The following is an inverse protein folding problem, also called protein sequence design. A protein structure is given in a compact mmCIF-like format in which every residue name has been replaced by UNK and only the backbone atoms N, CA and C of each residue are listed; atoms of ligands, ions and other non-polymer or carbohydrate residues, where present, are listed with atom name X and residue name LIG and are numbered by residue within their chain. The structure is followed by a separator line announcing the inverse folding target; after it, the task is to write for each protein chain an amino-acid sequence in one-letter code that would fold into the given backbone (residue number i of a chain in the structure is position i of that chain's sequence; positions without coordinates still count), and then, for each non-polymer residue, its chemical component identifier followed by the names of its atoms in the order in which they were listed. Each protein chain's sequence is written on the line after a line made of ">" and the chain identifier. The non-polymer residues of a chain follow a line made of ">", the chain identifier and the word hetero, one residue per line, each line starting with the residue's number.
data_IF_952084541447
#
_entry.id   IF_952084541447
#
_cell.length_a   1.000
_cell.length_b   1.000
_cell.length_c   1.000
_cell.angle_alpha   90.00
_cell.angle_beta   90.00
_cell.angle_gamma   90.00
#
_symmetry.space_group_name_H-M   'P 1'
#
loop_
_entity.id
_entity.type
_entity.pdbx_description
1 polymer ?
#
# COMPACT_ATOMS: atom_id res chain seq x y z
N UNK A 1 -17.02 8.17 -33.21
CA UNK A 1 -16.66 9.08 -31.54
C UNK A 1 -17.47 8.60 -30.75
N UNK A 2 -18.84 8.16 -31.17
CA UNK A 2 -19.46 7.48 -29.87
C UNK A 2 -19.76 6.31 -29.84
N UNK A 3 -19.85 5.22 -30.72
CA UNK A 3 -19.12 3.80 -31.08
C UNK A 3 -17.80 3.52 -30.50
N UNK A 4 -16.55 4.30 -30.49
CA UNK A 4 -15.45 3.94 -30.14
C UNK A 4 -15.62 4.30 -28.63
N UNK A 5 -16.29 5.34 -28.02
CA UNK A 5 -16.27 5.75 -26.70
C UNK A 5 -16.90 4.49 -25.96
N UNK A 6 -17.87 4.22 -26.20
CA UNK A 6 -18.70 2.92 -25.87
C UNK A 6 -18.08 1.50 -25.63
N UNK A 7 -17.57 1.03 -26.87
CA UNK A 7 -16.65 0.10 -27.13
C UNK A 7 -15.56 0.20 -25.84
N UNK A 8 -14.70 1.35 -25.28
CA UNK A 8 -13.72 1.59 -24.66
C UNK A 8 -14.26 1.60 -23.06
N UNK A 9 -15.66 2.05 -23.64
CA UNK A 9 -16.46 1.90 -21.45
C UNK A 9 -16.71 0.60 -21.34
N UNK A 10 -17.09 0.14 -22.54
CA UNK A 10 -17.68 -1.57 -22.17
C UNK A 10 -16.17 -2.49 -22.19
N UNK A 11 -14.88 -2.08 -22.73
CA UNK A 11 -13.89 -2.97 -22.19
C UNK A 11 -13.44 -2.63 -21.04
N UNK A 12 -13.75 -1.56 -20.45
CA UNK A 12 -13.12 -0.98 -19.00
C UNK A 12 -13.77 -1.86 -17.92
N UNK A 13 -15.52 -1.68 -18.33
CA UNK A 13 -16.15 -2.34 -17.52
C UNK A 13 -16.10 -3.67 -17.00
N UNK A 14 -15.75 -4.57 -18.38
CA UNK A 14 -15.48 -6.33 -17.91
C UNK A 14 -13.94 -5.85 -17.24
N UNK A 15 -13.23 -5.50 -17.94
CA UNK A 15 -11.77 -5.60 -17.17
C UNK A 15 -11.43 -5.31 -15.29
N UNK A 16 -12.79 -4.63 -14.95
CA UNK A 16 -12.77 -3.88 -14.00
C UNK A 16 -13.57 -5.28 -13.44
N UNK A 17 -14.72 -5.57 -13.64
CA UNK A 17 -15.60 -6.61 -13.15
C UNK A 17 -14.36 -8.15 -12.98
N UNK A 18 -13.24 -8.06 -14.12
CA UNK A 18 -13.00 -9.02 -13.88
C UNK A 18 -11.40 -9.18 -13.24
N UNK A 19 -11.24 -7.98 -12.31
CA UNK A 19 -9.90 -7.52 -11.46
C UNK A 19 -9.66 -8.60 -10.94
N UNK A 20 -7.81 -8.57 -10.67
CA UNK A 20 -6.87 -9.42 -10.57
C UNK A 20 -6.70 -10.72 -11.30
N UNK A 21 -7.57 -11.77 -10.96
CA UNK A 21 -6.72 -13.13 -11.43
C UNK A 21 -7.28 -13.25 -12.94
N UNK A 22 -8.62 -13.20 -13.04
CA UNK A 22 -9.33 -13.30 -14.15
C UNK A 22 -8.91 -11.70 -15.43
N UNK A 23 -8.14 -10.94 -14.65
CA UNK A 23 -7.61 -10.08 -16.08
C UNK A 23 -5.90 -10.49 -16.67
N UNK A 24 -5.56 -11.53 -16.06
CA UNK A 24 -4.03 -11.92 -16.33
C UNK A 24 -3.81 -12.14 -17.97
N UNK A 25 -2.81 -11.96 -18.13
CA UNK A 25 -2.56 -12.64 -19.14
C UNK A 25 -2.41 -14.34 -19.46
N UNK A 26 -2.89 -15.18 -20.60
CA UNK A 26 -2.19 -16.29 -20.18
C UNK A 26 -0.60 -16.85 -19.83
N UNK A 27 0.23 -15.83 -20.77
CA UNK A 27 1.56 -16.14 -20.19
C UNK A 27 2.30 -15.37 -18.79
N UNK A 28 1.04 -15.03 -17.87
CA UNK A 28 1.56 -14.31 -17.05
C UNK A 28 2.81 -15.02 -15.64
N UNK A 29 2.57 -16.65 -15.99
CA UNK A 29 3.86 -17.40 -14.79
C UNK A 29 5.17 -17.33 -15.84
N UNK A 30 5.19 -16.88 -17.17
CA UNK A 30 6.51 -16.81 -17.82
C UNK A 30 7.25 -15.52 -17.88
N UNK A 31 5.84 -14.46 -17.53
CA UNK A 31 6.53 -13.15 -16.94
C UNK A 31 7.19 -12.44 -15.76
N UNK A 32 6.15 -13.44 -14.81
CA UNK A 32 6.68 -13.80 -12.99
C UNK A 32 7.82 -14.75 -13.06
N UNK A 33 8.42 -15.18 -13.95
CA UNK A 33 8.90 -16.78 -13.58
C UNK A 33 10.32 -16.15 -12.91
N UNK A 34 10.19 -16.93 -11.34
CA UNK A 34 11.61 -16.71 -10.62
C UNK A 34 13.17 -16.78 -11.31
N UNK A 35 13.81 -15.83 -11.44
CA UNK A 35 14.95 -16.65 -11.41
C UNK A 35 15.89 -17.51 -10.73
N UNK A 36 16.86 -17.98 -10.95
CA UNK A 36 17.57 -19.36 -10.39
C UNK A 36 18.34 -18.17 -8.95
N UNK A 37 18.34 -18.99 -8.14
CA UNK A 37 19.07 -18.49 -6.58
C UNK A 37 20.20 -17.87 -6.68
N UNK A 38 21.07 -18.91 -7.77
CA UNK A 38 22.34 -18.11 -8.11
C UNK A 38 22.54 -16.66 -8.98
N UNK A 39 21.42 -16.49 -9.31
CA UNK A 39 21.20 -14.71 -9.84
C UNK A 39 20.99 -14.31 -8.92
N UNK A 40 20.52 -14.18 -7.70
CA UNK A 40 19.89 -13.46 -6.79
C UNK A 40 21.18 -13.16 -5.78
N UNK A 41 21.90 -14.00 -5.69
CA UNK A 41 22.66 -13.94 -4.30
C UNK A 41 23.65 -12.22 -4.20
N UNK A 42 23.83 -11.76 -5.56
CA UNK A 42 24.81 -10.60 -5.45
C UNK A 42 23.93 -9.17 -5.37
N UNK A 43 22.70 -9.43 -4.90
CA UNK A 43 21.92 -8.08 -5.12
C UNK A 43 22.17 -6.99 -4.28
N UNK A 44 22.16 -6.20 -4.39
CA UNK A 44 22.28 -5.46 -3.80
C UNK A 44 21.72 -4.72 -2.77
N UNK A 45 21.07 -5.23 -1.26
CA UNK A 45 20.09 -4.99 -0.67
C UNK A 45 20.75 -4.76 0.49
N UNK A 46 20.13 -3.63 1.07
CA UNK A 46 20.54 -3.22 2.88
C UNK A 46 19.43 -4.20 3.23
N UNK A 47 20.28 -4.81 4.16
CA UNK A 47 19.97 -5.82 4.78
C UNK A 47 19.40 -5.27 6.52
N UNK A 48 18.40 -4.08 6.55
CA UNK A 48 17.09 -3.57 7.52
C UNK A 48 16.09 -4.22 8.03
N UNK A 49 16.49 -4.72 8.86
CA UNK A 49 14.73 -5.70 9.87
C UNK A 49 13.69 -4.79 9.20
N UNK A 50 13.78 -3.27 9.77
CA UNK A 50 12.12 -2.66 9.58
C UNK A 50 11.89 -2.66 8.29
N UNK A 51 13.10 -2.13 7.47
CA UNK A 51 12.53 -2.06 5.99
C UNK A 51 12.10 -3.71 5.35
N UNK A 52 13.12 -4.50 5.32
CA UNK A 52 12.53 -6.00 4.88
C UNK A 52 11.42 -6.80 5.33
N UNK A 53 11.12 -6.74 6.80
CA UNK A 53 10.56 -7.60 7.55
C UNK A 53 9.00 -6.73 8.15
N UNK A 54 8.87 -5.57 8.16
CA UNK A 54 8.05 -4.92 8.85
C UNK A 54 7.47 -4.04 7.47
N UNK A 55 8.25 -3.29 6.95
CA UNK A 55 7.73 -2.07 5.58
C UNK A 55 7.53 -2.96 4.33
N UNK A 56 8.33 -3.84 4.01
CA UNK A 56 7.66 -4.62 2.80
C UNK A 56 6.76 -5.97 3.17
N UNK A 57 5.72 -5.79 2.19
CA UNK A 57 4.53 -6.81 2.30
C UNK A 57 4.81 -8.22 2.25
N UNK A 58 5.66 -8.59 0.92
CA UNK A 58 6.34 -9.74 0.99
C UNK A 58 7.20 -9.84 1.90
N UNK A 59 8.31 -8.74 2.28
CA UNK A 59 9.07 -9.62 3.27
C UNK A 59 8.68 -9.73 4.55
N UNK A 60 7.99 -8.78 5.08
CA UNK A 60 7.03 -8.60 6.56
C UNK A 60 6.31 -11.02 6.31
N UNK A 61 5.38 -11.00 5.12
CA UNK A 61 5.04 -12.16 5.00
C UNK A 61 6.02 -13.52 5.08
N UNK A 62 7.17 -13.07 4.53
CA UNK A 62 7.90 -14.46 4.10
C UNK A 62 8.15 -14.65 5.47
N UNK A 63 9.16 -13.63 6.34
CA UNK A 63 9.81 -13.54 7.32
C UNK A 63 8.38 -14.48 8.70
N UNK A 64 7.03 -14.07 8.33
CA UNK A 64 5.84 -14.45 9.57
C UNK A 64 5.78 -15.97 9.11
N UNK A 65 6.00 -16.36 7.61
CA UNK A 65 6.07 -17.63 7.17
C UNK A 65 7.51 -18.23 8.02
N UNK A 66 8.73 -17.96 7.75
CA UNK A 66 9.82 -18.29 8.49
C UNK A 66 9.50 -19.13 10.03
N UNK A 67 8.86 -17.38 11.07
CA UNK A 67 8.71 -17.45 12.91
C UNK A 67 7.79 -18.72 12.34
N UNK A 68 6.62 -18.20 11.96
CA UNK A 68 5.74 -19.79 11.89
C UNK A 68 5.81 -21.12 12.17
N UNK A 69 7.20 -21.24 11.04
CA UNK A 69 7.62 -22.59 10.65
C UNK A 69 8.27 -23.23 12.27
N UNK A 70 8.68 -22.42 13.29
CA UNK A 70 9.92 -22.65 14.21
C UNK A 70 8.78 -22.28 15.46
N UNK A 71 8.45 -23.29 16.76
CA UNK A 71 7.72 -23.35 17.60
C UNK A 71 8.25 -22.28 18.95
N UNK A 72 9.53 -21.79 18.66
CA UNK A 72 9.83 -20.56 19.65
C UNK A 72 9.74 -19.16 19.07
N UNK A 73 9.40 -18.86 17.78
CA UNK A 73 8.90 -18.09 17.39
C UNK A 73 7.46 -18.09 17.01
N UNK A 74 6.78 -18.86 16.92
CA UNK A 74 5.35 -18.80 16.71
C UNK A 74 4.16 -18.03 17.76
N UNK A 75 4.60 -17.84 18.59
CA UNK A 75 4.02 -16.87 19.98
C UNK A 75 4.28 -16.00 19.23
N UNK A 76 5.38 -15.29 19.21
CA UNK A 76 5.46 -14.25 18.94
C UNK A 76 4.70 -13.20 17.72
N UNK A 77 4.99 -14.09 16.65
CA UNK A 77 3.58 -13.70 15.52
C UNK A 77 3.00 -13.80 15.79
N UNK A 78 1.82 -14.78 16.40
CA UNK A 78 0.02 -14.84 16.89
C UNK A 78 -0.43 -13.41 17.55
N UNK A 79 0.91 -13.31 18.41
CA UNK A 79 1.38 -11.97 19.45
C UNK A 79 0.98 -11.14 18.74
N UNK A 80 1.65 -10.58 17.34
CA UNK A 80 2.05 -9.74 16.43
C UNK A 80 0.56 -9.26 15.31
N UNK A 81 0.13 -10.65 15.46
CA UNK A 81 -1.14 -10.25 14.93
C UNK A 81 -2.30 -10.35 15.95
N UNK A 82 -2.43 -10.58 16.71
CA UNK A 82 -3.50 -9.91 17.60
C UNK A 82 -3.18 -8.32 17.99
N UNK A 83 -1.68 -8.09 18.15
CA UNK A 83 -1.78 -6.43 17.66
C UNK A 83 -2.40 -5.94 16.96
N UNK A 84 -2.35 -6.19 15.57
CA UNK A 84 -2.74 -6.13 14.39
C UNK A 84 -3.91 -5.74 14.17
N UNK A 85 -4.61 -6.95 14.70
CA UNK A 85 -5.98 -6.80 15.28
C UNK A 85 -6.73 -6.12 16.25
N UNK A 86 -5.70 -5.63 17.02
CA UNK A 86 -6.40 -5.00 18.25
C UNK A 86 -6.75 -3.10 17.55
N UNK A 87 -5.66 -2.71 16.54
CA UNK A 87 -5.82 -1.69 16.16
C UNK A 87 -6.75 -1.60 15.51
N UNK A 88 -8.04 -2.37 14.59
CA UNK A 88 -8.78 -2.39 13.87
C UNK A 88 -10.13 -2.81 14.62
N UNK A 89 -10.30 -2.39 16.00
CA UNK A 89 -11.19 -2.96 16.84
C UNK A 89 -12.11 -1.68 17.14
N UNK A 90 -13.32 -2.10 17.07
CA UNK A 90 -13.74 -1.01 17.49
C UNK A 90 -13.83 -0.41 18.95
N UNK A 91 -14.17 0.65 19.80
CA UNK A 91 -13.94 1.35 20.54
C UNK A 91 -14.71 0.36 22.05
N UNK A 92 -15.79 -0.38 21.16
CA UNK A 92 -16.81 -1.10 22.66
C UNK A 92 -16.11 -2.16 22.35
N UNK A 93 -15.07 -3.21 21.92
CA UNK A 93 -14.51 -4.49 21.77
C UNK A 93 -13.19 -4.57 22.18
N UNK A 94 -12.50 -3.00 21.95
CA UNK A 94 -10.66 -2.81 22.08
C UNK A 94 -10.71 -3.30 24.13
N UNK A 95 -11.31 -2.73 24.64
CA UNK A 95 -10.99 -2.96 25.93
C UNK A 95 -10.82 -4.35 26.66
N UNK A 96 -12.11 -5.60 25.99
CA UNK A 96 -12.13 -6.71 26.08
C UNK A 96 -11.36 -7.93 25.04
N UNK A 97 -10.80 -7.08 23.74
CA UNK A 97 -9.41 -7.87 23.06
C UNK A 97 -8.30 -7.85 23.38
N UNK A 98 -8.31 -6.38 24.38
CA UNK A 98 -6.90 -6.01 24.82
C UNK A 98 -6.60 -6.70 26.11
N UNK A 99 -7.55 -7.24 26.64
CA UNK A 99 -7.55 -8.21 28.29
C UNK A 99 -6.98 -9.21 27.64
N UNK A 100 -7.80 -9.79 26.80
CA UNK A 100 -7.14 -11.29 26.04
C UNK A 100 -6.11 -11.69 25.46
N UNK A 101 -5.60 -10.41 24.78
CA UNK A 101 -4.51 -10.43 24.70
C UNK A 101 -3.09 -10.39 25.75
N UNK A 102 -3.69 -10.03 26.76
CA UNK A 102 -2.68 -9.52 28.19
C UNK A 102 -2.77 -11.15 28.75
N UNK A 103 -3.59 -11.55 28.62
CA UNK A 103 -4.22 -12.92 29.46
C UNK A 103 -3.40 -14.19 28.66
N UNK A 104 -3.59 -13.73 27.02
CA UNK A 104 -2.59 -14.99 26.17
C UNK A 104 -1.45 -15.26 26.11
N UNK A 105 -1.21 -13.88 26.09
CA UNK A 105 0.31 -13.72 25.64
C UNK A 105 1.43 -13.14 26.69
N UNK A 106 1.24 -12.14 27.46
CA UNK A 106 1.59 -12.00 28.40
C UNK A 106 1.60 -12.29 29.92
N UNK A 107 0.81 -12.71 30.08
CA UNK A 107 0.50 -13.84 31.34
C UNK A 107 1.77 -14.98 31.77
N UNK A 108 2.56 -14.99 32.76
CA UNK A 108 3.20 -16.30 32.95
C UNK A 108 2.36 -17.67 32.92
N UNK A 109 1.07 -17.85 33.65
CA UNK A 109 0.59 -19.13 33.50
C UNK A 109 -0.03 -19.42 31.92
N UNK A 110 0.43 -18.41 31.05
CA UNK A 110 -0.22 -19.19 29.79
C UNK A 110 0.83 -19.76 29.11
N UNK A 111 -0.20 -20.92 28.04
CA UNK A 111 0.99 -21.41 27.70
C UNK A 111 1.57 -21.00 26.27
N UNK A 112 0.56 -19.46 25.86
CA UNK A 112 1.29 -18.84 24.83
C UNK A 112 2.52 -17.72 25.38
N UNK A 113 3.03 -17.59 26.36
CA UNK A 113 3.25 -16.25 26.52
C UNK A 113 4.66 -16.25 25.98
N UNK A 114 4.79 -15.06 25.46
CA UNK A 114 5.84 -14.30 25.02
C UNK A 114 6.83 -13.78 25.83
N UNK A 115 8.01 -14.46 26.44
CA UNK A 115 8.75 -14.07 27.51
C UNK A 115 9.60 -12.68 27.00
N UNK A 116 9.82 -12.53 26.05
CA UNK A 116 10.30 -10.99 25.49
C UNK A 116 9.58 -9.50 25.61
N UNK A 117 8.58 -10.04 25.94
CA UNK A 117 7.33 -8.88 26.41
C UNK A 117 6.72 -9.19 27.93
N UNK A 118 6.97 -10.47 28.11
CA UNK A 118 6.50 -10.59 29.51
C UNK A 118 5.89 -9.18 30.69
N UNK A 119 7.08 -8.64 30.55
CA UNK A 119 7.31 -7.52 31.45
C UNK A 119 6.56 -6.30 31.47
N UNK A 120 5.62 -6.21 30.41
CA UNK A 120 4.53 -5.26 29.98
C UNK A 120 3.13 -5.57 30.32
N UNK A 121 3.07 -6.69 31.04
CA UNK A 121 1.24 -7.03 31.36
C UNK A 121 1.09 -6.03 32.43
N UNK A 122 1.66 -5.63 33.41
CA UNK A 122 1.35 -4.69 34.14
C UNK A 122 1.26 -2.89 33.85
N UNK A 123 1.75 -2.83 33.01
CA UNK A 123 1.81 -1.54 32.39
C UNK A 123 0.71 -1.49 31.11
N UNK A 124 0.61 -2.71 30.45
CA UNK A 124 -0.27 -2.81 29.19
C UNK A 124 -1.62 -2.83 29.99
N UNK A 125 -1.85 -3.35 30.71
CA UNK A 125 -3.51 -3.49 31.75
C UNK A 125 -3.81 -2.60 32.28
N UNK A 126 -2.65 -1.28 32.72
CA UNK A 126 -2.81 -0.35 33.66
C UNK A 126 -3.35 0.71 32.49
N UNK A 127 -2.63 0.67 31.49
CA UNK A 127 -3.17 1.76 30.19
C UNK A 127 -4.82 1.43 29.48
N UNK A 128 -5.03 0.07 29.42
CA UNK A 128 -6.31 -0.24 28.82
C UNK A 128 -7.67 0.25 29.96
N UNK A 129 -6.80 0.29 31.77
CA UNK A 129 -8.21 0.56 31.91
C UNK A 129 -8.36 2.28 31.85
N UNK A 130 -7.32 3.02 31.80
CA UNK A 130 -7.53 4.29 32.16
C UNK A 130 -7.90 4.73 30.13
N UNK A 131 -8.02 4.16 29.14
CA UNK A 131 -8.01 5.02 27.99
C UNK A 131 -7.49 3.60 26.77
N UNK A 132 -8.14 2.91 26.78
CA UNK A 132 -8.27 1.74 25.88
C UNK A 132 -8.29 2.22 24.03
N UNK A 133 -8.29 3.35 23.76
CA UNK A 133 -8.47 4.25 22.75
C UNK A 133 -6.85 4.85 22.72
N UNK A 134 -5.79 4.85 23.69
CA UNK A 134 -4.48 5.43 23.56
C UNK A 134 -3.85 3.74 22.64
N UNK A 135 -2.48 4.16 22.66
CA UNK A 135 -1.26 3.03 21.49
C UNK A 135 -1.24 2.24 23.14
N UNK A 136 -2.13 1.56 23.56
CA UNK A 136 -1.75 0.32 24.74
C UNK A 136 -0.52 -0.15 24.72
N UNK A 137 -0.43 -0.70 23.62
CA UNK A 137 0.73 -2.22 23.61
C UNK A 137 1.97 -1.36 22.55
N UNK A 138 2.23 -0.15 22.50
CA UNK A 138 3.22 1.01 21.84
C UNK A 138 4.33 -0.03 22.52
N UNK A 139 5.07 0.11 23.07
CA UNK A 139 6.21 -0.42 24.17
C UNK A 139 6.56 -1.49 24.03
N UNK A 140 5.26 -2.77 24.30
CA UNK A 140 4.71 -3.69 23.59
C UNK A 140 5.66 -4.51 22.49
N UNK A 141 5.22 -3.73 21.30
CA UNK A 141 5.51 -3.42 20.16
C UNK A 141 6.77 -3.81 19.51
N UNK A 142 7.39 -2.29 20.34
CA UNK A 142 8.68 -2.04 19.92
C UNK A 142 9.78 -3.29 21.00
N UNK A 143 9.62 -3.62 21.79
CA UNK A 143 10.65 -4.85 22.64
C UNK A 143 10.37 -5.95 21.32
N UNK A 144 9.39 -6.30 21.38
CA UNK A 144 8.47 -7.53 20.41
C UNK A 144 9.77 -7.34 19.00
N UNK A 145 9.76 -5.97 18.77
CA UNK A 145 10.27 -5.72 17.00
C UNK A 145 11.91 -5.61 17.49
N UNK A 146 12.18 -5.58 18.75
CA UNK A 146 13.97 -5.42 19.01
C UNK A 146 14.17 -6.86 19.53
N UNK A 147 13.80 -7.42 19.67
CA UNK A 147 13.82 -9.21 19.88
C UNK A 147 13.96 -9.59 17.97
N UNK A 148 12.83 -9.44 17.35
CA UNK A 148 12.79 -9.84 16.01
C UNK A 148 13.64 -9.70 15.51
N UNK A 149 14.58 -8.67 15.81
CA UNK A 149 15.57 -7.76 14.81
C UNK A 149 16.72 -8.51 15.05
N UNK A 150 16.65 -9.17 16.36
CA UNK A 150 18.21 -9.80 17.11
C UNK A 150 18.34 -11.46 15.70
N UNK A 151 18.78 -12.18 16.63
CA UNK A 151 19.09 -13.51 16.19
C UNK A 151 17.72 -14.37 15.12
N UNK A 152 16.67 -14.15 15.90
CA UNK A 152 15.77 -14.36 14.50
C UNK A 152 15.58 -14.01 13.18
N UNK A 153 15.94 -12.62 12.85
CA UNK A 153 16.23 -12.00 12.08
C UNK A 153 17.66 -12.69 11.00
N UNK A 154 18.60 -13.04 12.27
CA UNK A 154 19.97 -13.18 11.38
C UNK A 154 19.69 -14.37 10.64
N UNK A 155 18.85 -15.66 11.85
CA UNK A 155 18.51 -16.88 10.82
C UNK A 155 17.52 -17.00 10.03
N UNK A 156 16.63 -16.16 9.88
CA UNK A 156 15.76 -15.90 8.53
C UNK A 156 16.84 -15.78 7.49
N UNK A 157 17.47 -14.69 7.66
CA UNK A 157 18.69 -14.37 6.31
C UNK A 157 19.40 -15.61 5.57
N UNK A 158 19.73 -16.54 6.56
CA UNK A 158 20.21 -17.66 5.86
C UNK A 158 19.83 -18.88 5.57
N UNK A 159 18.01 -18.96 5.29
CA UNK A 159 17.11 -19.37 5.03
C UNK A 159 16.47 -19.41 4.32
N UNK A 160 15.44 -20.22 3.45
CA UNK A 160 14.85 -20.64 2.00
C UNK A 160 13.93 -19.53 2.01
N UNK A 161 13.29 -18.98 2.88
CA UNK A 161 12.07 -18.35 2.56
C UNK A 161 13.08 -16.55 2.71
N UNK A 162 14.06 -16.19 2.98
CA UNK A 162 15.15 -15.31 2.64
C UNK A 162 15.44 -15.23 0.86
N UNK A 163 16.06 -16.46 0.44
CA UNK A 163 16.07 -16.77 -0.84
C UNK A 163 15.21 -16.33 -1.46
N UNK A 164 13.99 -16.68 -1.12
CA UNK A 164 12.69 -16.58 -2.03
C UNK A 164 12.59 -15.36 -2.04
N UNK A 165 13.08 -14.51 -0.73
CA UNK A 165 12.66 -13.36 -0.26
C UNK A 165 13.30 -12.53 -1.86
N UNK A 166 14.63 -12.78 -1.99
CA UNK A 166 15.85 -12.27 -2.88
C UNK A 166 15.42 -12.26 -4.55
N UNK A 167 14.57 -13.67 -4.65
CA UNK A 167 13.39 -13.99 -5.89
C UNK A 167 12.70 -12.83 -6.48
N UNK A 168 11.91 -12.67 -5.39
CA UNK A 168 11.23 -11.60 -5.53
C UNK A 168 11.77 -10.49 -5.60
N UNK A 169 12.48 -10.23 -5.21
CA UNK A 169 13.19 -8.59 -5.26
C UNK A 169 14.05 -8.30 -6.71
N UNK A 170 14.37 -9.80 -7.19
CA UNK A 170 14.66 -9.76 -8.79
C UNK A 170 14.07 -9.14 -9.65
N UNK A 171 12.51 -9.57 -9.31
CA UNK A 171 11.47 -9.56 -10.03
C UNK A 171 10.91 -8.50 -10.42
N UNK A 172 10.95 -7.59 -8.92
CA UNK A 172 10.88 -6.55 -8.72
C UNK A 172 12.17 -4.99 -9.61
N UNK A 173 13.12 -5.75 -9.87
CA UNK A 173 13.87 -4.79 -10.29
C UNK A 173 13.62 -4.80 -11.69
N UNK A 174 13.26 -5.88 -12.36
CA UNK A 174 13.01 -5.78 -13.62
C UNK A 174 12.74 -4.74 -14.65
N UNK A 175 13.34 -4.37 -15.65
CA UNK A 175 13.07 -2.94 -16.64
C UNK A 175 11.38 -2.95 -16.85
N UNK A 176 10.92 -1.97 -16.04
CA UNK A 176 9.33 -1.48 -15.96
C UNK A 176 9.99 -1.01 -18.03
N UNK A 177 8.39 -1.29 -18.64
CA UNK A 177 8.02 -1.09 -19.95
C UNK A 177 7.23 -0.83 -20.47
N UNK A 178 6.27 0.02 -21.38
CA UNK A 178 5.41 -0.04 -22.01
C UNK A 178 4.81 -1.32 -22.27
N UNK A 179 5.34 -2.75 -22.33
CA UNK A 179 4.85 -3.28 -22.50
C UNK A 179 4.27 -4.36 -21.81
N UNK A 180 4.75 -4.34 -20.48
CA UNK A 180 3.80 -4.59 -19.08
C UNK A 180 2.27 -4.22 -19.04
N UNK A 181 2.04 -3.25 -19.60
CA UNK A 181 0.55 -2.43 -19.34
C UNK A 181 -0.32 -2.90 -20.58
N UNK A 182 -1.39 -3.00 -20.43
CA UNK A 182 -2.49 -2.66 -21.14
C UNK A 182 -2.97 -1.57 -21.41
N UNK A 183 -3.42 -0.48 -22.15
CA UNK A 183 -4.17 0.30 -21.78
C UNK A 183 -5.53 0.47 -22.79
N UNK A 184 -6.56 0.79 -21.50
CA UNK A 184 -7.94 1.05 -22.34
C UNK A 184 -8.46 2.67 -22.59
N UNK A 185 -9.32 3.46 -21.61
CA UNK A 185 -9.89 4.63 -21.71
C UNK A 185 -9.14 5.79 -21.35
N UNK A 186 -9.29 6.90 -22.04
CA UNK A 186 -8.50 8.21 -21.62
C UNK A 186 -9.65 7.96 -20.26
N UNK A 187 -9.34 8.94 -19.08
CA UNK A 187 -9.14 9.29 -17.89
C UNK A 187 -9.95 10.70 -17.58
N UNK A 188 -8.95 11.41 -18.34
CA UNK A 188 -8.70 12.79 -18.06
C UNK A 188 -8.06 13.67 -18.75
N UNK A 189 -7.69 14.99 -19.18
CA UNK A 189 -6.73 15.42 -20.00
C UNK A 189 -6.35 17.04 -18.65
N UNK A 190 -5.02 16.71 -18.57
CA UNK A 190 -4.34 18.13 -17.86
C UNK A 190 -3.24 18.67 -18.59
N UNK A 191 -2.72 19.84 -18.09
CA UNK A 191 -1.97 20.89 -18.20
C UNK A 191 -0.39 19.99 -19.24
N UNK A 192 -0.15 19.12 -18.74
CA UNK A 192 0.87 18.39 -19.49
C UNK A 192 0.78 17.01 -20.91
N UNK A 193 -0.39 16.51 -20.46
CA UNK A 193 -0.65 15.27 -21.03
C UNK A 193 -2.08 14.99 -20.49
N UNK A 194 -1.97 13.57 -20.51
CA UNK A 194 -3.32 12.78 -20.60
C UNK A 194 -3.43 11.91 -19.71
N UNK A 195 -4.48 11.43 -18.82
CA UNK A 195 -4.71 10.13 -17.82
C UNK A 195 -5.18 9.14 -18.44
N UNK A 196 -4.86 7.72 -19.00
CA UNK A 196 -5.59 6.49 -19.13
C UNK A 196 -5.42 5.42 -17.79
N UNK A 197 -6.49 4.65 -18.03
CA UNK A 197 -6.77 3.21 -17.50
C UNK A 197 -5.86 2.53 -17.65
N UNK A 198 -5.44 1.48 -17.46
CA UNK A 198 -4.58 0.43 -17.32
C UNK A 198 -4.23 -0.49 -16.83
N UNK A 199 -3.76 -1.64 -17.20
CA UNK A 199 -3.74 -2.83 -16.76
C UNK A 199 -2.40 -3.43 -16.72
N UNK A 200 -1.54 -4.05 -15.52
CA UNK A 200 -0.39 -5.10 -15.28
C UNK A 200 -1.05 -6.01 -16.12
N UNK A 201 -0.70 -6.72 -16.72
CA UNK A 201 -0.76 -7.81 -17.91
C UNK A 201 -0.60 -8.75 -17.18
N UNK A 202 0.48 -8.85 -15.70
CA UNK A 202 0.80 -10.27 -15.27
C UNK A 202 -0.12 -10.38 -14.38
N UNK A 203 -0.48 -9.71 -13.33
CA UNK A 203 -1.11 -9.50 -12.20
C UNK A 203 -3.19 -9.22 -12.96
N UNK A 204 -2.92 -9.12 -13.56
CA UNK A 204 -4.54 -8.08 -13.97
C UNK A 204 -5.18 -6.88 -13.34
N UNK A 205 -3.88 -6.37 -12.64
CA UNK A 205 -4.65 -4.83 -11.52
C UNK A 205 -4.70 -3.71 -12.41
N UNK A 206 -5.81 -3.53 -12.04
CA UNK A 206 -5.88 -1.93 -12.76
C UNK A 206 -5.38 -0.70 -12.02
N UNK A 207 -4.83 0.44 -12.96
CA UNK A 207 -4.01 1.60 -12.60
C UNK A 207 -4.14 2.74 -13.25
N UNK A 208 -4.38 3.83 -12.93
CA UNK A 208 -4.36 5.20 -13.60
C UNK A 208 -2.95 5.85 -14.24
N UNK A 209 -2.50 5.32 -15.16
CA UNK A 209 -1.43 5.69 -16.29
C UNK A 209 -1.74 7.26 -16.32
N UNK A 210 -0.73 8.18 -15.99
CA UNK A 210 -0.74 9.53 -16.32
C UNK A 210 0.88 9.61 -16.70
N UNK A 211 0.60 10.12 -18.08
CA UNK A 211 1.36 10.48 -19.42
C UNK A 211 2.04 11.49 -19.27
N UNK A 212 3.22 12.60 -19.00
CA UNK A 212 3.49 13.83 -19.63
C UNK A 212 4.22 13.70 -20.94
N UNK A 213 3.51 14.97 -21.57
CA UNK A 213 4.31 14.89 -23.13
C UNK A 213 6.00 15.34 -23.13
N UNK A 214 6.83 14.58 -23.31
CA UNK A 214 8.30 15.46 -22.93
C UNK A 214 7.95 16.76 -24.05
N UNK A 215 7.83 16.99 -25.00
CA UNK A 215 7.47 17.99 -25.84
C UNK A 215 6.54 19.26 -24.89
N UNK A 216 5.93 19.00 -24.02
CA UNK A 216 4.98 19.74 -23.55
C UNK A 216 5.17 20.24 -22.08
N UNK A 217 6.19 19.16 -21.58
CA UNK A 217 7.04 19.29 -20.22
C UNK A 217 8.49 20.58 -20.29
N UNK A 218 8.98 20.02 -21.74
CA UNK A 218 9.73 20.69 -21.93
C UNK A 218 9.60 22.08 -22.37
N UNK A 219 8.66 22.56 -23.34
CA UNK A 219 7.75 23.71 -23.94
C UNK A 219 7.67 24.58 -22.32
N UNK A 220 7.03 24.02 -21.39
CA UNK A 220 6.41 24.49 -20.06
C UNK A 220 7.90 24.47 -19.37
N UNK A 221 8.82 24.26 -19.46
CA UNK A 221 9.95 24.13 -18.43
C UNK A 221 9.47 23.24 -17.05
N UNK A 222 8.71 22.42 -17.59
CA UNK A 222 7.58 21.56 -16.06
C UNK A 222 8.94 20.29 -15.73
N UNK A 223 10.15 20.37 -16.17
CA UNK A 223 10.87 18.98 -15.74
C UNK A 223 10.95 18.97 -14.29
N UNK A 224 11.50 20.07 -13.26
CA UNK A 224 11.29 19.92 -11.92
C UNK A 224 10.23 19.50 -11.27
N UNK A 225 9.14 20.12 -11.74
CA UNK A 225 7.41 19.88 -11.61
C UNK A 225 7.08 18.41 -11.68
N UNK A 226 7.79 17.85 -12.48
CA UNK A 226 7.64 16.08 -13.18
C UNK A 226 8.17 15.77 -11.78
N UNK A 227 9.44 15.91 -11.64
CA UNK A 227 10.56 15.09 -11.03
C UNK A 227 9.75 15.54 -9.19
N UNK A 228 9.61 16.26 -9.41
CA UNK A 228 9.24 16.66 -7.62
C UNK A 228 8.33 15.65 -7.49
N UNK A 229 7.16 15.43 -8.22
CA UNK A 229 6.02 14.67 -8.23
C UNK A 229 6.03 13.45 -8.32
N UNK A 230 7.13 12.76 -8.75
CA UNK A 230 7.59 11.31 -8.95
C UNK A 230 8.20 11.27 -7.47
N UNK A 231 9.14 12.03 -6.78
CA UNK A 231 9.82 11.70 -5.89
C UNK A 231 8.98 11.51 -4.37
N UNK A 232 7.84 12.59 -5.03
CA UNK A 232 7.30 12.53 -3.50
C UNK A 232 6.29 11.49 -3.39
N UNK A 233 5.66 10.66 -4.53
CA UNK A 233 4.90 9.63 -4.63
C UNK A 233 5.68 8.74 -4.68
N UNK A 234 6.74 8.33 -4.62
CA UNK A 234 7.56 6.89 -4.50
C UNK A 234 7.78 7.15 -3.02
N UNK A 235 7.98 8.08 -2.05
CA UNK A 235 8.08 7.84 -0.30
C UNK A 235 7.19 7.90 0.12
N UNK A 236 5.53 7.96 -0.42
CA UNK A 236 4.33 8.42 -0.03
C UNK A 236 3.99 6.96 0.14
N UNK A 237 3.72 6.18 1.34
CA UNK A 237 2.59 4.54 1.45
C UNK A 237 0.82 5.16 2.19
N UNK A 238 0.04 5.81 1.97
CA UNK A 238 -0.93 6.48 2.21
C UNK A 238 -1.90 5.78 1.47
N UNK A 239 -3.18 5.25 2.62
CA UNK A 239 -4.48 5.22 2.20
C UNK A 239 -5.32 6.04 1.12
N UNK A 240 -5.18 7.45 2.00
CA UNK A 240 -5.58 8.73 1.92
C UNK A 240 -4.48 9.73 0.25
N UNK A 241 -4.17 9.36 -0.09
CA UNK A 241 -3.27 9.15 -1.01
C UNK A 241 -2.94 8.12 -2.24
N UNK A 242 -2.87 8.66 -3.71
CA UNK A 242 -2.81 8.47 -4.84
C UNK A 242 -1.35 7.53 -4.77
N UNK A 243 -0.96 6.38 -4.69
CA UNK A 243 0.32 5.76 -4.51
C UNK A 243 1.02 5.49 -5.98
N UNK A 244 2.43 5.66 -6.00
CA UNK A 244 2.80 5.46 -6.97
C UNK A 244 3.40 4.03 -7.26
N UNK A 245 3.40 3.08 -8.09
CA UNK A 245 3.15 1.58 -8.47
C UNK A 245 4.64 1.64 -9.42
N UNK A 246 4.18 2.29 -10.40
CA UNK A 246 5.62 2.10 -11.06
C UNK A 246 5.80 3.57 -12.00
N UNK A 247 7.18 3.93 -12.40
CA UNK A 247 7.57 4.79 -13.76
C UNK A 247 8.22 4.34 -14.13
N UNK A 248 7.83 5.05 -15.75
CA UNK A 248 8.80 4.33 -16.88
C UNK A 248 8.60 5.58 -17.62
N UNK A 249 9.55 5.49 -19.06
CA UNK A 249 9.45 6.59 -19.70
C UNK A 249 9.24 5.91 -21.44
N UNK A 250 9.18 5.96 -22.56
CA UNK A 250 8.69 5.91 -23.81
C UNK A 250 9.55 6.71 -24.32
N UNK A 251 9.16 6.92 -25.81
CA UNK A 251 9.94 7.86 -26.91
C UNK A 251 9.35 8.81 -26.53
N UNK A 252 7.86 9.44 -26.54
CA UNK A 252 7.20 10.39 -26.22
C UNK A 252 6.81 11.00 -25.14
N UNK A 253 6.58 10.40 -24.35
CA UNK A 253 6.09 10.86 -22.49
C UNK A 253 6.82 10.06 -21.59
N UNK A 254 6.64 10.59 -20.56
CA UNK A 254 7.13 10.09 -18.76
C UNK A 254 6.06 9.62 -18.23
N UNK A 255 5.87 8.80 -17.51
CA UNK A 255 4.71 8.02 -17.43
C UNK A 255 4.83 7.65 -15.74
N UNK A 256 3.40 7.90 -15.25
CA UNK A 256 3.95 7.25 -13.83
C UNK A 256 2.66 6.52 -13.64
N UNK A 257 2.31 5.51 -12.92
CA UNK A 257 1.40 4.32 -12.82
C UNK A 257 0.68 4.36 -11.46
N UNK A 258 -0.44 4.60 -11.36
CA UNK A 258 -0.62 5.46 -10.33
C UNK A 258 -1.87 5.10 -9.87
N UNK A 259 -2.56 4.39 -7.80
CA UNK A 259 -4.07 3.88 -8.07
C UNK A 259 -4.90 4.15 -8.87
N UNK A 260 -5.51 3.63 -9.17
CA UNK A 260 -6.53 3.89 -10.04
C UNK A 260 -7.77 4.18 -8.86
N UNK A 261 -8.87 5.55 -9.16
CA UNK A 261 -9.53 6.31 -8.78
C UNK A 261 -10.49 6.30 -9.54
N UNK A 262 -11.67 5.58 -9.72
CA UNK A 262 -12.76 5.00 -10.87
C UNK A 262 -14.31 5.97 -10.24
N UNK A 263 -14.40 6.73 -9.31
CA UNK A 263 -15.33 7.31 -8.86
C UNK A 263 -15.77 8.89 -9.39
N UNK A 264 -13.95 9.21 -9.60
CA UNK A 264 -14.15 10.71 -10.43
C UNK A 264 -13.57 11.15 -8.99
N UNK A 265 -13.99 12.83 -9.78
CA UNK A 265 -13.67 14.31 -8.80
C UNK A 265 -14.44 14.54 -7.67
N UNK A 266 -14.09 15.21 -6.83
CA UNK A 266 -15.19 15.65 -5.88
C UNK A 266 -15.67 16.88 -6.32
N UNK A 267 -15.50 17.60 -7.22
CA UNK A 267 -15.87 18.49 -8.17
C UNK A 267 -17.07 18.11 -8.76
N UNK A 268 -16.84 17.09 -9.44
CA UNK A 268 -18.11 16.33 -10.35
C UNK A 268 -19.14 15.71 -9.44
N UNK A 269 -19.03 15.31 -8.30
CA UNK A 269 -20.03 14.68 -7.39
C UNK A 269 -20.62 16.21 -6.72
N UNK A 270 -19.67 17.21 -6.60
CA UNK A 270 -20.89 18.29 -5.69
C UNK A 270 -21.43 19.17 -6.87
N UNK A 271 -21.33 19.52 -7.94
CA UNK A 271 -21.54 19.97 -8.97
C UNK A 271 -22.49 19.54 -10.14
N UNK A 272 -22.37 17.91 -10.82
CA UNK A 272 -22.93 17.54 -11.38
C UNK A 272 -24.12 15.82 -11.08
N UNK A 273 -24.03 15.63 -9.56
CA UNK A 273 -24.51 14.46 -9.12
C UNK A 273 -25.78 15.46 -8.40
N UNK A 274 -26.88 14.94 -8.52
CA UNK A 274 -28.14 15.32 -8.50
C UNK A 274 -28.02 17.17 -8.04
N UNK A 275 -28.89 17.50 -6.90
CA UNK A 275 -29.03 18.76 -6.48
C UNK A 275 -27.59 19.31 -6.24
N UNK A 276 -27.04 20.70 -6.36
CA UNK A 276 -25.76 20.67 -6.30
C UNK A 276 -25.52 21.11 -4.55
N UNK A 277 -23.97 20.41 -4.29
CA UNK A 277 -23.78 20.48 -2.69
C UNK A 277 -23.44 18.88 -2.30
N UNK A 278 -23.32 18.80 -1.24
CA UNK A 278 -23.04 17.42 0.00
C UNK A 278 -24.12 17.66 0.84
N UNK A 279 -25.21 16.10 1.20
CA UNK A 279 -24.91 16.11 1.94
C UNK A 279 -24.47 16.29 3.18
N UNK A 280 -24.69 16.72 5.33
CA UNK A 280 -23.44 17.08 6.12
C UNK A 280 -22.80 16.23 6.07
N UNK A 281 -23.15 14.50 6.18
CA UNK A 281 -22.64 13.63 6.36
C UNK A 281 -21.50 12.99 5.66
N UNK A 282 -21.75 13.37 4.59
CA UNK A 282 -21.11 13.12 3.49
C UNK A 282 -19.58 14.42 2.95
N UNK A 283 -19.93 15.48 3.59
CA UNK A 283 -18.94 16.40 3.85
C UNK A 283 -17.92 16.13 5.31
N UNK A 284 -18.59 15.91 6.16
CA UNK A 284 -18.29 15.32 7.11
C UNK A 284 -16.80 13.91 7.20
N UNK A 285 -17.35 13.02 6.46
CA UNK A 285 -16.85 12.14 6.22
C UNK A 285 -15.35 12.36 5.41
N UNK A 286 -15.68 12.92 4.23
CA UNK A 286 -14.69 13.69 3.49
C UNK A 286 -13.76 14.05 3.80
N UNK A 287 -14.11 14.96 4.54
CA UNK A 287 -13.11 16.07 5.05
C UNK A 287 -12.53 15.29 6.47
N UNK A 288 -12.87 14.27 7.16
CA UNK A 288 -11.78 13.56 7.76
C UNK A 288 -10.68 12.48 6.64
N UNK A 289 -11.41 12.14 5.82
CA UNK A 289 -10.60 11.38 5.15
C UNK A 289 -9.58 12.25 4.33
N UNK A 290 -9.83 13.31 4.13
CA UNK A 290 -8.78 14.16 3.62
C UNK A 290 -7.73 14.98 4.58
N UNK A 291 -8.65 15.03 5.57
CA UNK A 291 -7.80 15.43 7.20
C UNK A 291 -6.39 14.22 7.48
N UNK A 292 -7.18 13.24 7.21
CA UNK A 292 -5.69 11.57 7.52
C UNK A 292 -4.83 11.92 6.39
N UNK A 293 -5.43 12.08 5.05
CA UNK A 293 -4.44 12.32 3.94
C UNK A 293 -3.14 13.65 4.31
N UNK A 294 -3.90 14.88 4.51
CA UNK A 294 -2.91 16.10 4.95
C UNK A 294 -1.75 16.02 6.46
N UNK A 295 -2.65 14.93 6.91
CA UNK A 295 -2.07 14.64 8.21
C UNK A 295 -0.10 13.89 7.39
N UNK A 296 -0.74 12.54 7.40
CA UNK A 296 0.39 12.00 6.49
C UNK A 296 0.96 12.46 5.58
N UNK A 297 0.96 13.22 5.04
CA UNK A 297 1.67 14.19 3.85
C UNK A 297 2.58 15.23 5.02
N UNK A 298 1.93 15.96 6.16
CA UNK A 298 2.99 16.38 7.19
C UNK A 298 3.80 16.04 7.94
N UNK A 299 3.76 14.46 8.55
CA UNK A 299 3.98 13.74 9.11
C UNK A 299 5.18 13.12 8.18
N UNK A 300 5.19 13.23 7.18
CA UNK A 300 6.32 13.27 6.13
C UNK A 300 7.46 14.90 5.60
N UNK A 301 6.52 15.60 6.09
CA UNK A 301 7.30 16.98 6.25
C UNK A 301 6.59 17.72 4.81
N UNK A 302 5.80 17.61 4.36
CA UNK A 302 5.37 18.09 2.87
C UNK A 302 4.19 18.18 2.76
N UNK A 303 3.94 19.94 2.21
CA UNK A 303 2.71 20.29 2.21
C UNK A 303 2.30 20.73 0.85
N UNK A 304 0.89 19.89 0.97
CA UNK A 304 0.27 19.76 -0.68
C UNK A 304 0.26 21.18 -1.70
N UNK A 305 -0.29 22.39 -0.96
CA UNK A 305 -0.74 23.06 -1.71
C UNK A 305 -1.67 23.39 -2.41
N UNK A 306 -2.23 22.78 -3.34
CA UNK A 306 -3.06 22.52 -3.94
C UNK A 306 -4.18 21.93 -3.66
N UNK A 307 -4.94 22.14 -2.83
CA UNK A 307 -6.05 21.11 -1.81
C UNK A 307 -7.09 22.32 -2.99
N UNK A 308 -7.92 21.33 -3.26
CA UNK A 308 -9.08 21.60 -4.23
C UNK A 308 -9.98 20.50 -4.93
N UNK A 309 -11.36 20.96 -4.89
CA UNK A 309 -12.21 19.90 -5.21
C UNK A 309 -12.14 18.91 -6.48
N UNK A 310 -11.21 19.30 -7.68
CA UNK A 310 -10.48 18.39 -8.70
C UNK A 310 -9.25 17.14 -8.29
N UNK A 311 -8.87 17.54 -7.12
CA UNK A 311 -7.48 16.96 -6.67
C UNK A 311 -7.73 15.72 -5.89
N UNK A 312 -9.21 15.84 -5.31
CA UNK A 312 -9.72 14.91 -4.71
C UNK A 312 -10.54 13.72 -5.61
N UNK A 313 -10.06 12.82 -5.26
CA UNK A 313 -10.30 11.84 -6.60
C UNK A 313 -11.05 10.62 -5.51
N UNK A 314 -12.64 9.82 -6.06
CA UNK A 314 -13.00 8.55 -5.10
C UNK A 314 -13.09 7.52 -5.70
N UNK A 315 -12.65 6.51 -4.96
CA UNK A 315 -12.62 4.88 -5.87
C UNK A 315 -13.88 4.45 -5.91
N UNK A 316 -13.91 3.30 -6.17
CA UNK A 316 -15.25 1.99 -6.23
C UNK A 316 -16.23 2.02 -5.35
N UNK A 317 -15.44 1.73 -3.73
CA UNK A 317 -16.35 2.21 -2.76
C UNK A 317 -17.00 3.41 -2.56
N UNK A 318 -16.81 4.78 -2.78
CA UNK A 318 -17.18 5.86 -2.72
C UNK A 318 -16.23 6.79 -1.69
N UNK A 319 -15.18 5.99 -1.44
CA UNK A 319 -13.93 6.80 -0.64
C UNK A 319 -13.25 7.14 -1.32
N UNK A 320 -12.07 7.62 -0.73
CA UNK A 320 -10.65 8.48 -1.02
C UNK A 320 -9.83 7.48 -0.41
N UNK A 321 -10.20 6.23 0.16
CA UNK A 321 -9.14 5.16 0.08
C UNK A 321 -9.30 3.82 -0.83
N UNK A 322 -7.80 3.63 -1.32
CA UNK A 322 -7.89 1.67 -2.26
C UNK A 322 -7.35 0.85 -0.77
N UNK A 323 -9.03 0.26 -0.43
CA UNK A 323 -8.16 -0.83 0.41
C UNK A 323 -7.36 -2.36 -0.30
N UNK A 324 -7.80 -2.14 -1.32
CA UNK A 324 -6.93 -3.50 -2.15
C UNK A 324 -5.79 -2.83 -2.66
N UNK A 325 -5.43 -1.38 -2.72
CA UNK A 325 -4.03 -1.05 -3.39
C UNK A 325 -2.74 -1.72 -2.91
N UNK A 326 -2.31 -2.54 -3.83
CA UNK A 326 -0.75 -3.49 -3.41
C UNK A 326 0.29 -2.30 -2.78
N UNK A 327 0.66 -2.84 -1.51
CA UNK A 327 1.12 -1.69 -1.01
C UNK A 327 2.88 -2.07 -1.41
N UNK A 328 2.32 -1.28 -2.78
CA UNK A 328 4.16 -1.36 -3.48
C UNK A 328 5.66 -0.48 -2.73
N UNK A 329 5.84 -0.76 -1.37
CA UNK A 329 7.02 -0.47 -1.21
C UNK A 329 7.96 -0.95 -1.83
N UNK A 330 8.51 0.47 -2.33
CA UNK A 330 10.01 0.18 -3.32
C UNK A 330 11.05 -0.54 -2.62
#
# INVERSE_FOLDING_TARGET
>A
MEIESMMANNMLIKAREGGGSRGRSCKWKDMLRFPHISQCMDLPIERDYYSLCVKQPIGKKLFHLFCRSRPELQNNISLLDALDNFDTKSDEERRDYGISIIQRFLRSQSNQVVSSVQHHEMSCLHSLELDACTDVFHECREDMHEYLSGDPYLQYQDSMFFDRFLQWKMLERQPITKQLFRQYRLLGKGGFGEVWACQVRATGMMYACKKLEKTHVKKRRGENMALNEKQILEGLNSRFVVNLAYAYETKHALCMVLTMMSGGDLKFHIHNIGVPGLHEDRVRFYAAEVCCGLMHLHQNAILYRDMKPENILLDDHGTFTDPESPRCVH
#
